data_IF_800645394545
#
_entry.id   IF_800645394545
#
_cell.length_a   1.000
_cell.length_b   1.000
_cell.length_c   1.000
_cell.angle_alpha   90.00
_cell.angle_beta   90.00
_cell.angle_gamma   90.00
#
_symmetry.space_group_name_H-M   'P 1'
#
loop_
_entity.id
_entity.type
_entity.pdbx_description
1 polymer ?
#
# COMPACT_ATOMS: atom_id res chain seq x y z
N UNK A 1 -23.79 -4.90 6.96
CA UNK A 1 -22.24 -4.23 7.06
C UNK A 1 -21.07 -5.31 6.63
N UNK A 2 -20.89 -6.57 7.48
CA UNK A 2 -19.91 -7.66 6.86
C UNK A 2 -19.95 -7.94 5.87
N UNK A 3 -20.62 -7.54 4.77
CA UNK A 3 -20.09 -8.02 3.37
C UNK A 3 -19.50 -6.98 2.96
N UNK A 4 -20.02 -5.50 2.40
CA UNK A 4 -18.97 -4.66 2.60
C UNK A 4 -17.78 -5.04 2.61
N UNK A 5 -17.51 -4.80 4.19
CA UNK A 5 -15.87 -5.22 4.47
C UNK A 5 -15.42 -5.89 4.44
N UNK A 6 -15.74 -7.50 3.79
CA UNK A 6 -15.40 -8.40 3.69
C UNK A 6 -15.05 -8.22 1.91
N UNK A 7 -16.38 -7.72 1.01
CA UNK A 7 -15.51 -7.57 -0.31
C UNK A 7 -13.98 -6.73 -0.29
N UNK A 8 -14.50 -5.63 0.61
CA UNK A 8 -12.80 -4.58 0.37
C UNK A 8 -11.33 -5.58 0.88
N UNK A 9 -12.00 -6.09 2.05
CA UNK A 9 -10.76 -7.17 2.68
C UNK A 9 -9.74 -7.72 1.00
N UNK A 10 -10.79 -9.12 0.78
CA UNK A 10 -10.81 -9.61 -0.86
C UNK A 10 -9.95 -8.94 -1.56
N UNK A 11 -10.70 -7.59 -1.81
CA UNK A 11 -9.77 -6.62 -2.69
C UNK A 11 -8.44 -6.20 -2.64
N UNK A 12 -8.29 -5.67 -0.99
CA UNK A 12 -7.17 -5.59 -0.41
C UNK A 12 -5.93 -6.68 -0.88
N UNK A 13 -6.25 -7.61 -0.71
CA UNK A 13 -5.54 -8.98 -0.34
C UNK A 13 -4.91 -9.35 -2.34
N UNK A 14 -5.91 -9.45 -2.95
CA UNK A 14 -5.93 -9.29 -4.60
C UNK A 14 -4.81 -8.30 -5.00
N UNK A 15 -5.35 -6.81 -4.62
CA UNK A 15 -4.85 -6.30 -4.97
C UNK A 15 -2.91 -6.03 -4.35
N UNK A 16 -2.88 -6.34 -3.21
CA UNK A 16 -1.49 -7.03 -2.52
C UNK A 16 -0.66 -7.88 -3.31
N UNK A 17 -1.32 -8.74 -3.92
CA UNK A 17 -1.18 -9.96 -4.83
C UNK A 17 -0.78 -9.56 -6.25
N UNK A 18 -1.13 -8.52 -6.42
CA UNK A 18 -0.97 -8.18 -8.00
C UNK A 18 0.22 -7.29 -7.81
N UNK A 19 0.59 -6.84 -6.56
CA UNK A 19 1.80 -5.88 -6.77
C UNK A 19 2.74 -6.79 -6.71
N UNK A 20 2.91 -7.74 -5.54
CA UNK A 20 4.00 -9.53 -5.63
C UNK A 20 4.44 -9.73 -7.40
N UNK A 21 2.83 -10.07 -7.72
CA UNK A 21 3.16 -10.68 -8.86
C UNK A 21 4.09 -9.49 -9.50
N UNK A 22 3.79 -8.43 -9.78
CA UNK A 22 4.05 -7.84 -10.77
C UNK A 22 5.83 -7.06 -10.50
N UNK A 23 6.23 -7.24 -9.64
CA UNK A 23 6.99 -7.21 -8.82
C UNK A 23 8.09 -8.41 -9.12
N UNK A 24 7.91 -9.83 -9.00
CA UNK A 24 8.30 -11.15 -10.16
C UNK A 24 8.04 -10.86 -11.47
N UNK A 25 7.50 -10.12 -12.16
CA UNK A 25 7.36 -10.16 -13.13
C UNK A 25 8.30 -9.54 -13.61
N UNK A 26 8.33 -8.06 -13.35
CA UNK A 26 9.36 -7.59 -13.39
C UNK A 26 10.83 -8.28 -13.52
N UNK A 27 11.29 -8.67 -12.22
CA UNK A 27 12.39 -9.69 -11.91
C UNK A 27 12.73 -10.49 -13.44
N UNK A 28 11.61 -11.16 -13.93
CA UNK A 28 11.90 -12.27 -14.83
C UNK A 28 12.22 -11.28 -16.35
N UNK A 29 12.13 -10.33 -16.25
CA UNK A 29 12.15 -9.19 -17.72
C UNK A 29 10.79 -9.62 -18.87
N UNK A 30 9.41 -10.02 -18.01
CA UNK A 30 8.60 -10.21 -18.67
C UNK A 30 7.74 -9.40 -18.25
N UNK A 31 7.61 -8.31 -19.34
CA UNK A 31 6.82 -6.99 -19.42
C UNK A 31 5.50 -7.10 -20.18
N UNK A 32 4.73 -6.81 -20.29
CA UNK A 32 3.60 -6.20 -21.13
C UNK A 32 4.44 -4.70 -22.17
N UNK A 33 3.87 -5.18 -23.15
CA UNK A 33 4.44 -3.30 -23.67
C UNK A 33 3.85 -2.10 -22.64
N UNK A 34 2.60 -2.28 -22.21
CA UNK A 34 1.85 -1.21 -21.75
C UNK A 34 2.56 -0.40 -20.35
N UNK A 35 3.39 -1.62 -19.59
CA UNK A 35 4.85 -1.39 -18.47
C UNK A 35 5.68 -0.66 -18.98
N UNK A 36 6.35 -1.43 -19.98
CA UNK A 36 7.48 -0.79 -20.49
C UNK A 36 7.75 0.59 -20.60
N UNK A 37 6.82 1.74 -21.16
CA UNK A 37 6.24 2.56 -21.76
C UNK A 37 6.03 3.55 -20.42
N UNK A 38 5.72 2.96 -19.06
CA UNK A 38 5.59 3.85 -18.13
C UNK A 38 7.12 3.89 -17.40
N UNK A 39 8.04 2.30 -17.27
CA UNK A 39 9.51 2.77 -16.97
C UNK A 39 10.09 3.48 -18.17
N UNK A 40 9.84 3.56 -19.09
CA UNK A 40 10.82 4.40 -20.21
C UNK A 40 10.43 6.21 -19.51
N UNK A 41 9.28 6.67 -18.97
CA UNK A 41 9.58 7.82 -17.94
C UNK A 41 10.37 7.96 -16.89
N UNK A 42 11.21 9.05 -16.82
CA UNK A 42 12.07 9.38 -16.22
C UNK A 42 11.67 9.36 -15.09
N UNK A 43 11.97 8.51 -13.78
CA UNK A 43 11.57 8.62 -12.20
C UNK A 43 10.60 7.99 -12.23
N UNK A 44 9.96 6.76 -13.35
CA UNK A 44 8.70 6.30 -13.84
C UNK A 44 8.62 5.20 -11.92
N UNK A 45 9.58 4.85 -11.93
CA UNK A 45 9.76 3.34 -10.85
C UNK A 45 9.14 3.80 -9.74
N UNK A 46 9.87 5.51 -9.08
CA UNK A 46 9.34 6.15 -8.23
C UNK A 46 7.86 6.60 -7.71
N UNK A 47 7.56 7.21 -8.89
CA UNK A 47 6.40 7.37 -8.85
C UNK A 47 5.49 5.85 -8.81
N UNK A 48 5.42 5.22 -9.22
CA UNK A 48 5.35 3.61 -9.09
C UNK A 48 5.52 3.31 -7.72
N UNK A 49 6.11 3.56 -6.97
CA UNK A 49 6.65 3.26 -5.44
C UNK A 49 5.15 3.64 -4.55
N UNK A 50 5.36 4.84 -4.65
CA UNK A 50 4.55 5.80 -4.35
C UNK A 50 2.96 6.03 -4.42
N UNK A 51 2.69 5.75 -5.80
CA UNK A 51 1.29 5.39 -5.89
C UNK A 51 0.86 4.18 -5.51
N UNK A 52 1.82 2.96 -5.69
CA UNK A 52 0.91 1.77 -5.53
C UNK A 52 1.27 1.40 -3.73
N UNK A 53 2.18 2.05 -3.04
CA UNK A 53 2.03 1.56 -1.24
C UNK A 53 1.12 2.50 -0.78
N UNK A 54 1.19 4.01 -1.55
CA UNK A 54 -0.26 4.59 -0.72
C UNK A 54 -1.05 4.63 -0.93
N UNK A 55 -1.69 3.77 -2.36
CA UNK A 55 -3.05 3.30 -2.52
C UNK A 55 -3.57 1.64 -1.96
N UNK A 56 -2.00 0.91 -1.49
CA UNK A 56 -2.07 -0.17 -0.75
C UNK A 56 -2.48 -0.08 0.37
N UNK A 57 -1.86 0.88 1.22
CA UNK A 57 -1.56 1.31 2.84
C UNK A 57 -2.87 1.83 2.86
N UNK A 58 -3.79 2.77 1.32
CA UNK A 58 -5.13 3.50 2.17
C UNK A 58 -6.39 2.37 1.91
N UNK A 59 -6.06 1.28 1.30
CA UNK A 59 -7.22 0.43 0.89
C UNK A 59 -7.40 -0.58 1.87
N UNK A 60 -5.82 -1.19 3.06
CA UNK A 60 -5.65 -1.75 4.01
C UNK A 60 -6.16 -1.26 5.00
N UNK A 61 -6.04 0.10 5.54
CA UNK A 61 -6.41 0.80 6.67
C UNK A 61 -7.65 1.14 6.82
N UNK A 62 -8.45 0.86 5.34
CA UNK A 62 -9.79 0.72 5.59
C UNK A 62 -10.65 -0.61 5.69
N UNK A 63 -10.16 -1.38 5.15
CA UNK A 63 -10.05 -2.79 5.33
C UNK A 63 -10.08 -3.44 6.75
N UNK A 64 -9.09 -2.98 7.67
CA UNK A 64 -8.63 -3.35 9.09
C UNK A 64 -8.49 -1.67 9.97
N UNK A 65 -10.44 -1.33 10.15
CA UNK A 65 -10.24 -0.31 10.72
C UNK A 65 -10.10 -0.44 12.23
N UNK A 66 -9.46 0.43 12.93
CA UNK A 66 -9.18 0.29 14.30
C UNK A 66 -7.94 -0.09 14.86
N UNK A 67 -7.20 -0.82 13.81
CA UNK A 67 -6.18 -1.74 14.08
C UNK A 67 -4.67 -0.30 14.17
N UNK A 68 -4.49 -0.20 15.25
CA UNK A 68 -3.46 1.07 15.87
C UNK A 68 -2.30 0.83 16.70
N UNK A 69 -1.10 1.31 16.31
CA UNK A 69 0.23 1.01 17.36
C UNK A 69 -0.09 2.20 17.84
N UNK A 70 0.05 2.48 19.09
CA UNK A 70 0.59 3.89 19.78
C UNK A 70 2.28 4.22 19.87
N UNK A 71 3.12 4.82 19.36
CA UNK A 71 4.36 5.17 19.38
C UNK A 71 4.68 6.43 20.00
N UNK A 72 4.99 6.58 21.16
CA UNK A 72 4.70 7.85 22.20
C UNK A 72 3.44 8.72 21.67
N UNK A 73 3.56 9.68 21.16
CA UNK A 73 2.52 10.70 20.81
C UNK A 73 1.53 10.60 19.56
N UNK A 74 2.19 9.26 18.49
CA UNK A 74 2.10 8.95 17.63
C UNK A 74 0.78 7.87 17.13
N UNK A 75 -0.42 8.03 16.49
CA UNK A 75 -1.24 6.56 16.32
C UNK A 75 -0.57 6.25 14.76
N UNK A 76 0.05 5.23 14.54
CA UNK A 76 0.24 4.29 13.40
C UNK A 76 -0.54 3.36 13.17
N UNK A 77 -1.71 3.39 12.26
CA UNK A 77 -2.39 2.61 11.37
C UNK A 77 -1.48 1.01 11.12
N UNK A 78 -1.78 -0.05 11.67
CA UNK A 78 -1.17 -1.35 11.65
C UNK A 78 -1.10 -1.75 10.08
N UNK A 79 -1.79 -1.39 8.97
CA UNK A 79 -1.89 -1.77 7.93
C UNK A 79 -0.75 -1.02 7.20
N UNK A 80 -0.55 0.39 7.39
CA UNK A 80 0.37 1.89 6.68
C UNK A 80 1.64 0.55 7.56
N UNK A 81 1.91 -0.05 8.90
CA UNK A 81 2.80 -0.22 9.15
C UNK A 81 3.43 -1.60 8.20
N UNK A 82 2.85 -2.49 8.30
CA UNK A 82 2.46 -4.04 7.47
C UNK A 82 3.62 -2.95 6.16
N UNK A 83 2.42 -2.64 5.21
CA UNK A 83 3.40 -1.46 3.88
C UNK A 83 4.45 -1.36 4.23
N UNK A 84 5.12 -0.85 5.05
CA UNK A 84 6.42 -0.26 4.76
C UNK A 84 7.10 -1.29 5.08
N UNK A 85 6.72 -2.33 6.29
CA UNK A 85 7.43 -3.16 6.69
C UNK A 85 7.88 -4.02 5.18
N UNK A 86 6.62 -4.25 4.54
CA UNK A 86 6.92 -4.74 2.94
C UNK A 86 7.70 -4.80 1.99
N UNK A 87 7.64 -2.79 2.04
CA UNK A 87 8.68 -2.21 1.21
C UNK A 87 10.10 -2.30 1.59
N UNK A 88 10.64 -2.40 2.61
CA UNK A 88 11.79 -2.60 3.42
C UNK A 88 12.17 -3.76 2.74
N UNK A 89 11.40 -5.49 2.77
CA UNK A 89 11.57 -6.25 2.78
C UNK A 89 12.03 -6.74 1.47
N UNK A 90 10.67 -5.73 0.33
CA UNK A 90 11.21 -5.74 -1.31
C UNK A 90 12.64 -5.00 -1.74
N UNK A 91 13.21 -4.09 -0.64
CA UNK A 91 14.05 -3.01 -1.13
C UNK A 91 15.15 -4.33 -0.58
N UNK A 92 15.12 -4.81 0.18
CA UNK A 92 16.27 -6.17 0.68
C UNK A 92 16.27 -6.97 0.07
N UNK A 93 15.40 -7.63 -0.13
CA UNK A 93 15.38 -8.33 -1.65
C UNK A 93 16.28 -7.93 -2.42
N UNK A 94 16.00 -7.23 -3.52
CA UNK A 94 16.81 -6.55 -4.53
C UNK A 94 18.39 -6.91 -4.17
N UNK A 95 18.96 -6.70 -3.30
CA UNK A 95 20.16 -7.33 -2.62
C UNK A 95 20.63 -8.77 -3.08
N UNK A 96 19.95 -9.49 -3.41
CA UNK A 96 19.74 -10.85 -3.97
C UNK A 96 19.46 -10.99 -5.78
N UNK A 97 19.28 -10.07 -6.04
CA UNK A 97 18.44 -9.99 -7.54
C UNK A 97 19.37 -8.80 -8.53
N UNK A 98 20.56 -9.74 -9.58
CA UNK A 98 21.59 -8.98 -10.34
C UNK A 98 20.89 -8.06 -11.11
N UNK A 99 19.58 -7.99 -11.20
CA UNK A 99 19.22 -7.21 -12.43
C UNK A 99 18.32 -5.82 -11.81
N UNK A 100 17.95 -5.58 -10.34
CA UNK A 100 18.31 -4.65 -9.66
C UNK A 100 18.59 -3.89 -8.55
N UNK A 101 18.93 -2.66 -8.34
CA UNK A 101 19.62 -2.12 -6.91
C UNK A 101 19.15 -1.26 -6.35
N UNK A 102 18.83 -1.82 -5.03
CA UNK A 102 18.67 -1.33 -3.51
C UNK A 102 18.61 0.34 -3.67
N UNK A 103 17.59 1.23 -3.75
CA UNK A 103 17.50 2.45 -3.74
C UNK A 103 16.72 2.96 -2.31
N UNK A 104 17.46 3.63 -1.44
CA UNK A 104 17.09 4.71 -0.77
C UNK A 104 15.77 5.59 -0.68
N UNK A 105 15.89 6.17 -2.05
CA UNK A 105 15.00 6.58 -2.99
C UNK A 105 13.43 6.26 -2.90
N UNK A 106 13.95 4.72 -3.76
CA UNK A 106 12.72 4.01 -3.73
C UNK A 106 11.78 3.91 -2.32
N UNK A 107 12.76 3.32 -1.27
CA UNK A 107 11.92 3.42 -0.26
C UNK A 107 11.61 4.59 0.35
N UNK A 108 11.84 5.80 0.16
CA UNK A 108 11.35 7.15 0.66
C UNK A 108 10.30 7.41 0.14
N UNK A 109 10.14 7.15 -1.64
CA UNK A 109 8.77 7.03 -2.28
C UNK A 109 7.97 6.13 -1.79
N UNK A 110 8.51 5.34 -1.36
CA UNK A 110 6.82 4.45 -1.02
C UNK A 110 6.40 4.99 0.51
N UNK A 111 7.31 5.02 1.42
CA UNK A 111 7.25 5.57 2.56
C UNK A 111 6.29 7.38 2.31
N UNK A 112 6.72 7.94 1.48
CA UNK A 112 5.85 9.07 1.22
C UNK A 112 4.25 8.38 0.78
N UNK A 113 4.11 7.62 -0.12
CA UNK A 113 3.19 7.37 -0.23
C UNK A 113 2.18 6.87 1.01
N UNK A 114 2.55 6.40 1.61
CA UNK A 114 1.81 5.39 2.85
C UNK A 114 1.71 6.68 3.68
N UNK A 115 2.70 7.43 3.69
CA UNK A 115 2.09 8.98 4.75
C UNK A 115 1.17 9.83 4.42
N UNK A 116 1.20 9.78 2.91
CA UNK A 116 0.18 10.67 1.72
C UNK A 116 -1.26 10.15 1.76
N UNK A 117 -1.06 9.26 1.35
CA UNK A 117 -2.18 8.62 0.86
C UNK A 117 -2.70 7.17 2.19
N UNK A 118 -1.95 6.80 3.08
CA UNK A 118 -2.22 5.52 4.14
C UNK A 118 -2.85 6.60 5.22
N UNK A 119 -2.29 7.44 5.16
CA UNK A 119 -2.75 8.44 7.18
C UNK A 119 -4.55 8.64 6.86
N UNK A 120 -4.46 9.68 5.61
CA UNK A 120 -5.97 10.13 5.46
C UNK A 120 -6.43 9.11 5.33
N UNK A 121 -6.60 7.70 4.66
CA UNK A 121 -7.42 6.57 4.67
C UNK A 121 -7.98 6.33 5.99
N UNK A 122 -6.56 5.92 7.33
CA UNK A 122 -7.37 5.84 9.04
C UNK A 122 -8.19 6.96 9.30
N UNK A 123 -8.08 8.15 9.03
CA UNK A 123 -9.36 9.39 9.52
C UNK A 123 -10.27 8.87 8.74
N UNK A 124 -10.37 8.81 7.60
CA UNK A 124 -11.68 8.28 6.96
C UNK A 124 -12.27 7.33 7.62
N UNK A 125 -12.04 6.20 8.02
CA UNK A 125 -12.01 4.78 7.88
C UNK A 125 -12.67 5.09 9.85
N UNK A 126 -11.73 6.14 10.35
CA UNK A 126 -11.93 6.60 11.98
C UNK A 126 -13.67 6.80 12.19
N UNK A 127 -13.52 8.27 11.15
CA UNK A 127 -14.81 8.84 11.08
C UNK A 127 -16.03 8.03 10.84
N UNK A 128 -16.19 7.19 9.86
CA UNK A 128 -17.06 6.39 9.09
C UNK A 128 -17.79 5.36 10.11
N UNK A 129 -17.10 5.05 11.17
CA UNK A 129 -16.84 3.70 12.23
C UNK A 129 -17.56 4.63 13.49
N UNK A 130 -17.04 6.21 13.32
CA UNK A 130 -17.44 6.71 14.63
C UNK A 130 -18.89 7.74 14.65
N UNK A 131 -19.16 7.12 13.36
CA UNK A 131 -20.86 7.63 13.06
C UNK A 131 -21.66 6.94 14.08
N UNK A 132 -22.27 6.69 14.88
CA UNK A 132 -23.25 6.00 15.69
C UNK A 132 -24.47 5.59 14.09
N UNK A 133 -24.81 4.62 14.10
CA UNK A 133 -25.62 4.09 12.49
C UNK A 133 -26.91 4.68 13.07
N UNK A 134 -27.37 5.33 12.36
CA UNK A 134 -28.57 6.10 12.03
C UNK A 134 -29.23 5.70 11.08
N UNK A 135 -29.42 4.63 11.21
CA UNK A 135 -29.65 3.71 10.00
C UNK A 135 -31.22 2.49 11.04
N UNK A 136 -31.19 2.67 12.42
CA UNK A 136 -32.37 1.92 12.72
C UNK A 136 -33.51 2.51 12.75
N UNK A 137 -34.03 3.62 12.06
CA UNK A 137 -35.40 4.24 12.28
C UNK A 137 -35.83 5.33 11.21
N UNK A 138 -36.06 4.17 10.18
CA UNK A 138 -37.50 4.58 8.86
C UNK A 138 -38.24 3.45 9.04
#
# INVERSE_FOLDING_TARGET
MNKKINCLRIFSFLFLAAIVISIIAVNHRQFPASISSLYAFPNGDKVMHFVLYGVLAFIFNLSFPGKVVHITKVQLPVGSLGIFCMSIIEEISQFFIDLRTPSLLDLSCGLAGIVFLGTPAYLVAKRVMASPDTDSKV
#
